data_IF_244925799373
#
_entry.id   IF_244925799373
#
_cell.length_a   1.000
_cell.length_b   1.000
_cell.length_c   1.000
_cell.angle_alpha   90.00
_cell.angle_beta   90.00
_cell.angle_gamma   90.00
#
_symmetry.space_group_name_H-M   'P 1'
#
loop_
_entity.id
_entity.type
_entity.pdbx_description
1 polymer ?
#
# COMPACT_ATOMS: atom_id res chain seq x y z
N UNK A 1 4.55 -10.35 -10.51
CA UNK A 1 3.49 -9.31 -10.69
C UNK A 1 4.42 -7.67 -10.81
N UNK A 2 4.78 -7.24 -9.38
CA UNK A 2 5.44 -5.87 -9.49
C UNK A 2 7.05 -5.79 -10.17
N UNK A 3 7.84 -7.09 -9.84
CA UNK A 3 8.83 -7.45 -10.44
C UNK A 3 9.44 -7.61 -11.48
N UNK A 4 7.54 -8.08 -11.84
CA UNK A 4 8.38 -8.63 -13.63
C UNK A 4 7.42 -6.84 -14.82
N UNK A 5 7.09 -6.15 -14.29
CA UNK A 5 6.31 -5.26 -14.67
C UNK A 5 7.01 -4.05 -14.66
N UNK A 6 8.52 -3.85 -13.41
CA UNK A 6 9.43 -2.99 -13.20
C UNK A 6 10.80 -3.43 -14.12
N UNK A 7 10.56 -4.45 -14.74
CA UNK A 7 11.75 -5.01 -14.94
C UNK A 7 11.99 -3.99 -16.16
N UNK A 8 13.05 -4.35 -16.65
CA UNK A 8 14.10 -3.67 -18.05
C UNK A 8 13.98 -2.59 -17.41
N UNK A 9 13.54 -1.51 -17.08
CA UNK A 9 13.44 -0.09 -16.21
C UNK A 9 14.26 0.15 -14.58
N UNK A 10 14.52 -1.02 -14.08
CA UNK A 10 15.26 -0.66 -12.96
C UNK A 10 16.11 -2.38 -12.82
N UNK A 11 17.01 -2.16 -11.64
CA UNK A 11 18.12 -3.30 -11.30
C UNK A 11 17.08 -3.59 -9.82
N UNK A 12 16.61 -4.98 -9.89
CA UNK A 12 15.77 -5.48 -9.05
C UNK A 12 16.25 -6.55 -8.52
N UNK A 13 16.27 -6.29 -6.82
CA UNK A 13 17.05 -7.49 -5.65
C UNK A 13 15.49 -7.08 -4.74
N UNK A 14 15.40 -8.63 -4.12
CA UNK A 14 14.60 -8.71 -3.29
C UNK A 14 14.91 -9.25 -1.46
N UNK A 15 14.04 -8.96 -0.83
CA UNK A 15 14.10 -9.78 0.38
C UNK A 15 12.77 -10.43 0.43
N UNK A 16 12.78 -12.05 1.17
CA UNK A 16 11.91 -12.08 1.76
C UNK A 16 11.85 -13.42 2.91
N UNK A 17 10.65 -13.66 2.95
CA UNK A 17 11.20 -14.94 4.28
C UNK A 17 10.93 -16.62 3.62
N UNK A 18 10.47 -16.41 2.41
CA UNK A 18 10.03 -17.46 1.35
C UNK A 18 10.96 -17.55 0.75
N UNK A 19 11.96 -18.26 0.01
CA UNK A 19 12.09 -18.07 -1.15
C UNK A 19 11.07 -18.47 -2.44
N UNK A 20 10.25 -17.27 -2.85
CA UNK A 20 9.60 -17.29 -4.45
C UNK A 20 10.32 -16.16 -5.15
N UNK A 21 10.76 -17.05 -6.01
CA UNK A 21 11.50 -16.53 -7.41
C UNK A 21 11.36 -15.04 -7.48
N UNK A 22 12.32 -13.99 -7.63
CA UNK A 22 13.15 -14.56 -8.49
C UNK A 22 14.81 -15.22 -7.79
N UNK A 23 16.04 -15.48 -8.69
CA UNK A 23 16.87 -15.80 -7.87
C UNK A 23 17.98 -14.41 -6.80
N UNK A 24 17.30 -13.34 -7.74
CA UNK A 24 17.84 -12.22 -6.88
C UNK A 24 17.22 -11.36 -5.16
N UNK A 25 16.00 -12.86 -5.00
CA UNK A 25 15.76 -12.60 -4.14
C UNK A 25 15.93 -13.28 -2.66
N UNK A 26 16.70 -12.92 -1.75
CA UNK A 26 17.40 -13.38 -0.59
C UNK A 26 16.55 -13.85 0.52
N UNK A 27 16.94 -15.13 1.34
CA UNK A 27 15.95 -15.19 2.44
C UNK A 27 16.08 -14.87 3.44
N UNK A 28 15.26 -13.77 3.81
CA UNK A 28 15.73 -13.42 5.25
C UNK A 28 14.20 -12.91 6.38
N UNK A 29 14.16 -13.37 7.23
CA UNK A 29 13.41 -12.94 8.17
C UNK A 29 13.20 -11.11 8.49
N UNK A 30 12.72 -11.10 8.14
CA UNK A 30 12.97 -9.42 8.37
C UNK A 30 12.32 -8.81 10.05
N UNK A 31 11.49 -9.16 10.26
CA UNK A 31 11.20 -9.49 12.19
C UNK A 31 12.11 -9.80 13.02
N UNK A 32 13.38 -10.58 12.95
CA UNK A 32 14.29 -11.03 13.58
C UNK A 32 15.35 -11.25 13.56
N UNK A 33 15.80 -10.50 12.05
CA UNK A 33 16.91 -9.90 11.51
C UNK A 33 17.35 -9.38 12.29
N UNK A 34 19.07 -9.28 12.46
CA UNK A 34 19.89 -8.17 12.41
C UNK A 34 20.89 -7.67 11.33
N UNK A 35 21.22 -6.56 11.75
CA UNK A 35 21.93 -6.17 10.42
C UNK A 35 21.43 -5.97 9.07
N UNK A 36 20.49 -5.15 8.94
CA UNK A 36 19.68 -5.56 7.58
C UNK A 36 20.13 -4.47 6.54
N UNK A 37 20.96 -3.81 7.12
CA UNK A 37 21.54 -2.27 6.59
C UNK A 37 22.17 -2.85 5.13
N UNK A 38 23.30 -3.81 5.45
CA UNK A 38 23.94 -4.48 4.31
C UNK A 38 22.87 -5.25 3.15
N UNK A 39 21.91 -5.47 3.71
CA UNK A 39 20.82 -5.92 2.25
C UNK A 39 20.54 -4.73 1.27
N UNK A 40 20.69 -3.94 1.90
CA UNK A 40 20.27 -2.05 1.13
C UNK A 40 21.32 -1.43 0.55
N UNK A 41 22.41 -1.96 1.02
CA UNK A 41 23.80 -1.53 0.19
C UNK A 41 23.72 -1.37 -1.13
N UNK A 42 23.84 0.38 -1.67
CA UNK A 42 23.65 0.48 -2.91
C UNK A 42 22.02 0.63 -3.60
N UNK A 43 21.66 0.67 -3.00
CA UNK A 43 19.70 0.32 -3.32
C UNK A 43 19.24 1.85 -3.56
N UNK A 44 19.12 2.33 -4.40
CA UNK A 44 18.47 3.94 -4.79
C UNK A 44 17.32 4.25 -3.54
N UNK A 45 16.04 2.88 -3.54
CA UNK A 45 15.03 2.78 -3.07
C UNK A 45 14.65 1.70 -3.12
N UNK A 46 13.64 1.23 -2.17
CA UNK A 46 13.31 0.46 -1.80
C UNK A 46 11.55 0.30 -1.48
N UNK A 47 11.22 -0.53 -1.92
CA UNK A 47 9.42 -0.66 -1.77
C UNK A 47 9.21 -2.02 -0.49
N UNK A 48 8.79 -1.36 0.08
CA UNK A 48 8.00 -2.80 1.30
C UNK A 48 7.09 -3.10 1.35
N UNK A 49 6.90 -4.14 0.86
CA UNK A 49 5.56 -5.43 0.57
C UNK A 49 5.83 -6.36 1.92
N UNK A 50 7.19 -6.49 2.78
CA UNK A 50 7.27 -7.08 3.70
C UNK A 50 5.70 -7.35 5.40
N UNK A 51 5.59 -8.02 4.84
CA UNK A 51 4.32 -8.10 6.32
C UNK A 51 3.20 -9.67 5.98
N UNK A 52 2.82 -10.12 6.98
CA UNK A 52 1.53 -10.88 6.86
C UNK A 52 0.38 -9.72 6.24
N UNK A 53 -0.29 -10.12 5.30
CA UNK A 53 -1.31 -9.47 4.47
C UNK A 53 -3.02 -9.31 4.70
N UNK A 54 -3.10 -10.55 5.64
CA UNK A 54 -4.70 -11.09 5.95
C UNK A 54 -4.47 -9.88 7.38
N UNK A 55 -6.11 -9.17 6.68
CA UNK A 55 -6.37 -7.81 7.45
C UNK A 55 -7.14 -8.42 8.77
N UNK A 56 -7.15 -9.80 8.33
CA UNK A 56 -7.79 -10.68 10.11
C UNK A 56 -6.75 -10.41 11.18
N UNK A 57 -5.88 -10.56 10.87
CA UNK A 57 -5.02 -10.86 12.16
C UNK A 57 -5.03 -10.21 13.47
N UNK A 58 -4.92 -11.00 14.44
CA UNK A 58 -4.94 -10.32 15.43
C UNK A 58 -3.50 -9.79 16.00
N UNK A 59 -3.50 -9.35 17.04
CA UNK A 59 -2.95 -8.17 17.64
C UNK A 59 -1.53 -9.03 17.83
N UNK A 60 -1.68 -10.31 18.51
CA UNK A 60 -0.50 -10.93 18.62
C UNK A 60 0.83 -11.08 17.55
N UNK A 61 0.14 -11.27 16.52
CA UNK A 61 1.06 -11.64 15.15
C UNK A 61 1.61 -10.24 14.64
N UNK A 62 0.55 -9.49 14.46
CA UNK A 62 0.86 -8.14 13.71
C UNK A 62 2.58 -7.41 14.62
N UNK A 63 1.97 -7.64 16.21
CA UNK A 63 3.28 -7.60 17.33
C UNK A 63 4.45 -7.90 17.06
N UNK A 64 4.32 -9.34 16.84
CA UNK A 64 5.41 -10.29 16.85
C UNK A 64 6.31 -10.34 15.29
N UNK A 65 5.38 -9.83 14.02
CA UNK A 65 5.94 -9.85 13.05
C UNK A 65 5.78 -8.59 11.74
N UNK A 66 4.45 -7.71 12.12
CA UNK A 66 4.70 -6.85 11.25
C UNK A 66 5.02 -5.49 11.70
N UNK A 67 5.21 -5.69 13.13
CA UNK A 67 5.37 -4.07 13.73
C UNK A 67 7.57 -4.22 13.51
N UNK A 68 7.98 -5.36 13.88
CA UNK A 68 9.27 -5.16 13.85
C UNK A 68 10.03 -5.70 12.44
N UNK A 69 8.80 -6.17 11.59
CA UNK A 69 9.31 -5.97 10.24
C UNK A 69 9.63 -4.57 9.46
N UNK A 70 8.69 -4.32 9.82
CA UNK A 70 8.61 -2.35 9.28
C UNK A 70 9.60 -1.50 9.34
N UNK A 71 9.98 -1.74 11.01
CA UNK A 71 10.97 -0.74 11.22
C UNK A 71 12.07 -0.93 11.22
N UNK A 72 12.48 -2.34 11.35
CA UNK A 72 13.60 -3.05 10.83
C UNK A 72 14.12 -2.50 9.65
N UNK A 73 12.93 -2.71 8.70
CA UNK A 73 13.78 -2.24 7.17
C UNK A 73 13.30 -1.31 7.10
N UNK A 74 12.55 -0.21 7.74
CA UNK A 74 12.87 1.24 7.33
C UNK A 74 14.00 1.82 8.09
N UNK A 75 14.88 1.39 9.34
CA UNK A 75 15.60 1.48 9.87
C UNK A 75 16.67 1.16 9.11
N UNK A 76 17.16 -0.27 8.53
CA UNK A 76 18.08 -0.27 7.81
C UNK A 76 18.08 0.06 6.20
N UNK A 77 17.14 0.31 5.61
CA UNK A 77 17.15 1.57 4.55
C UNK A 77 17.68 2.71 4.99
N UNK A 78 16.91 3.42 5.97
CA UNK A 78 17.73 4.80 6.18
C UNK A 78 19.41 4.25 6.56
N UNK A 79 19.96 3.61 7.48
CA UNK A 79 21.21 3.32 7.60
C UNK A 79 22.08 2.96 6.41
N UNK A 80 21.26 2.45 5.51
CA UNK A 80 22.02 1.76 4.05
C UNK A 80 22.01 3.57 3.41
N UNK A 81 21.46 4.77 3.34
CA UNK A 81 21.89 5.69 2.69
C UNK A 81 20.63 5.54 1.44
N UNK A 82 19.80 4.90 1.55
CA UNK A 82 18.35 4.60 0.47
C UNK A 82 18.17 5.95 0.50
N UNK A 83 17.45 6.53 -0.82
CA UNK A 83 17.13 8.17 -0.85
C UNK A 83 15.53 7.84 -0.44
N UNK A 84 15.11 6.57 -1.27
CA UNK A 84 13.24 6.58 -1.11
C UNK A 84 13.06 5.59 -0.66
N UNK A 85 12.11 5.17 0.07
CA UNK A 85 11.34 4.40 0.35
C UNK A 85 9.31 4.27 0.64
N UNK A 86 9.17 3.82 -0.30
CA UNK A 86 7.58 2.85 -0.67
C UNK A 86 7.12 2.48 0.25
N UNK A 87 6.61 2.62 1.02
CA UNK A 87 5.38 1.75 2.10
C UNK A 87 4.31 1.38 1.92
N UNK A 88 4.03 -0.29 1.56
CA UNK A 88 2.72 -0.78 1.48
C UNK A 88 1.55 -0.22 2.63
N UNK A 89 1.36 0.51 2.69
CA UNK A 89 0.37 1.04 3.73
C UNK A 89 -1.26 0.66 3.37
N UNK A 90 -2.21 0.33 4.06
CA UNK A 90 -3.44 -0.53 3.72
C UNK A 90 -4.81 1.13 3.74
N UNK A 91 -5.58 0.75 2.77
CA UNK A 91 -7.02 1.62 3.03
C UNK A 91 -7.96 1.16 4.45
N UNK A 92 -7.09 -0.48 5.05
CA UNK A 92 -8.02 -0.62 6.51
C UNK A 92 -7.44 0.58 7.15
N UNK A 93 -6.27 1.06 6.95
CA UNK A 93 -5.88 2.26 8.08
C UNK A 93 -7.38 3.49 8.65
N UNK A 94 -8.46 3.04 7.52
CA UNK A 94 -9.69 4.05 7.01
C UNK A 94 -10.58 3.27 7.31
N UNK A 95 -10.95 1.75 7.34
CA UNK A 95 -11.71 0.91 7.02
C UNK A 95 -12.91 1.07 7.60
N UNK A 96 -12.95 1.61 9.02
CA UNK A 96 -13.62 2.13 10.04
C UNK A 96 -14.90 3.15 9.31
N UNK A 97 -14.65 3.77 8.04
CA UNK A 97 -15.47 4.41 7.52
C UNK A 97 -16.42 3.68 6.69
N UNK A 98 -16.25 2.91 6.33
CA UNK A 98 -17.02 1.55 5.34
C UNK A 98 -18.42 1.11 6.52
N UNK A 99 -18.34 1.31 7.69
CA UNK A 99 -19.62 0.74 8.28
C UNK A 99 -20.49 2.05 8.73
N UNK A 100 -20.55 3.17 7.87
CA UNK A 100 -21.78 4.39 8.00
C UNK A 100 -21.66 4.56 6.24
N UNK A 101 -23.35 5.18 6.36
CA UNK A 101 -23.54 5.94 4.71
C UNK A 101 -22.84 6.80 4.13
N UNK A 102 -22.52 6.83 3.30
CA UNK A 102 -23.03 6.14 2.07
C UNK A 102 -22.13 4.59 1.86
N UNK A 103 -21.41 4.94 2.65
CA UNK A 103 -19.85 4.03 1.99
C UNK A 103 -20.82 2.31 2.52
N UNK A 104 -21.05 2.40 3.59
CA UNK A 104 -22.05 0.80 4.10
C UNK A 104 -22.77 0.49 3.05
N UNK A 105 -23.92 1.24 2.03
CA UNK A 105 -24.35 0.61 1.42
C UNK A 105 -23.48 0.28 -0.11
N UNK A 106 -22.50 0.93 -0.04
CA UNK A 106 -21.41 0.95 -1.68
C UNK A 106 -20.55 0.13 -1.36
N UNK A 107 -20.12 -0.77 -0.47
CA UNK A 107 -19.19 -1.80 0.00
C UNK A 107 -20.73 -3.34 -0.21
N UNK A 108 -21.63 -2.78 -0.02
CA UNK A 108 -22.73 -3.63 0.14
C UNK A 108 -23.18 -4.33 -1.32
N UNK A 109 -22.62 -3.50 -2.04
CA UNK A 109 -23.16 -3.50 -3.58
C UNK A 109 -24.52 -2.89 -3.82
N UNK A 110 -25.03 -2.72 -2.61
CA UNK A 110 -26.37 -1.40 -3.06
C UNK A 110 -25.89 0.28 -3.15
N UNK A 111 -26.52 0.08 -4.30
CA UNK A 111 -26.16 1.47 -5.15
C UNK A 111 -27.18 2.40 -5.41
N UNK A 112 -28.37 1.82 -4.89
CA UNK A 112 -30.31 2.44 -4.87
C UNK A 112 -30.33 3.91 -4.35
N UNK A 113 -30.32 4.49 -5.23
CA UNK A 113 -30.50 6.36 -5.25
C UNK A 113 -29.16 6.94 -5.09
N UNK A 114 -28.14 6.17 -4.78
CA UNK A 114 -26.85 6.89 -4.59
C UNK A 114 -26.75 7.66 -6.27
N UNK A 115 -25.60 8.00 -6.19
CA UNK A 115 -24.79 9.06 -7.42
C UNK A 115 -23.27 9.32 -6.94
N UNK A 116 -22.74 8.24 -7.69
CA UNK A 116 -21.26 8.01 -7.50
C UNK A 116 -20.18 9.76 -7.39
N UNK A 117 -20.87 10.89 -8.92
CA UNK A 117 -20.20 11.81 -8.68
C UNK A 117 -20.34 12.70 -7.54
N UNK A 118 -21.92 12.50 -6.89
CA UNK A 118 -22.08 12.70 -5.33
C UNK A 118 -21.48 12.13 -3.94
N UNK A 119 -20.84 11.34 -3.59
CA UNK A 119 -20.10 10.53 -2.39
C UNK A 119 -19.22 11.50 -2.05
N UNK A 120 -19.27 11.12 -0.77
CA UNK A 120 -18.28 12.20 -0.08
C UNK A 120 -16.85 11.19 -0.04
N UNK A 121 -15.72 11.82 -0.52
CA UNK A 121 -14.62 11.09 -0.78
C UNK A 121 -13.71 11.13 0.69
N UNK A 122 -13.59 9.88 1.57
CA UNK A 122 -12.54 9.92 2.59
C UNK A 122 -11.29 10.03 2.05
N UNK A 123 -10.57 11.40 2.69
CA UNK A 123 -9.19 11.97 2.18
C UNK A 123 -8.39 11.35 3.39
N UNK A 124 -6.76 11.68 2.67
CA UNK A 124 -5.91 11.13 3.71
C UNK A 124 -5.31 11.76 4.59
N UNK A 125 -6.18 12.88 5.07
CA UNK A 125 -5.91 13.97 5.99
C UNK A 125 -7.13 13.98 6.98
N UNK A 126 -7.86 12.30 6.66
CA UNK A 126 -9.11 12.44 7.57
C UNK A 126 -8.53 11.42 8.94
N UNK A 127 -9.12 11.82 10.08
CA UNK A 127 -8.92 10.94 10.99
C UNK A 127 -8.94 9.73 10.67
N UNK A 128 -8.19 8.74 11.21
CA UNK A 128 -7.51 7.46 11.23
C UNK A 128 -9.05 6.36 11.97
N UNK A 129 -9.31 5.32 10.92
CA UNK A 129 -10.54 4.65 11.62
C UNK A 129 -10.14 3.58 10.78
N UNK A 130 -9.04 2.61 12.20
CA UNK A 130 -8.68 1.62 11.93
C UNK A 130 -9.90 0.24 11.77
N UNK A 131 -10.17 -1.04 11.29
CA UNK A 131 -11.06 -1.96 11.01
C UNK A 131 -10.61 -3.16 12.15
N UNK A 132 -9.56 -3.30 12.02
CA UNK A 132 -8.72 -4.39 12.86
C UNK A 132 -7.03 -4.46 13.59
N UNK A 133 -6.30 -5.10 13.71
CA UNK A 133 -4.89 -4.90 14.34
C UNK A 133 -4.00 -4.98 13.45
N UNK A 134 -4.62 -5.38 12.17
CA UNK A 134 -3.63 -5.01 10.86
C UNK A 134 -3.53 -3.40 10.89
N UNK A 135 -4.52 -3.47 10.63
CA UNK A 135 -4.11 -1.99 10.27
C UNK A 135 -3.88 -0.73 11.57
N UNK A 136 -3.80 -1.00 12.65
CA UNK A 136 -2.88 -0.15 13.55
C UNK A 136 -1.17 -1.09 13.38
N UNK A 137 -0.87 -2.06 13.04
CA UNK A 137 0.85 -2.28 12.48
C UNK A 137 0.67 -0.59 11.18
N UNK A 138 0.10 -0.81 10.41
CA UNK A 138 0.42 0.22 9.06
C UNK A 138 -0.41 1.57 9.83
N UNK A 139 -0.84 2.06 10.49
CA UNK A 139 -0.78 3.14 11.19
C UNK A 139 0.43 3.72 12.02
N UNK A 140 1.34 2.70 12.44
CA UNK A 140 2.75 2.85 13.07
C UNK A 140 3.25 2.58 12.09
N UNK A 141 3.49 1.88 10.90
CA UNK A 141 4.45 2.31 9.50
C UNK A 141 4.49 3.40 9.53
N UNK A 142 3.38 4.21 8.89
CA UNK A 142 3.01 5.57 7.80
C UNK A 142 3.25 6.51 9.16
N UNK A 143 3.11 6.30 10.54
CA UNK A 143 3.73 7.12 11.31
C UNK A 143 5.17 7.46 11.52
N UNK A 144 6.16 6.17 11.17
CA UNK A 144 7.87 5.68 11.36
C UNK A 144 7.72 6.54 10.37
N UNK A 145 7.72 6.19 8.93
CA UNK A 145 8.09 6.54 8.01
C UNK A 145 8.04 8.21 8.19
N UNK A 146 6.81 8.79 8.34
CA UNK A 146 6.55 10.00 8.56
C UNK A 146 8.01 10.69 9.19
N UNK A 147 7.86 10.63 10.68
CA UNK A 147 9.49 10.39 11.50
C UNK A 147 10.45 10.67 10.41
N UNK A 148 10.97 9.35 10.31
CA UNK A 148 12.33 8.97 9.57
C UNK A 148 12.50 10.15 8.23
N UNK A 149 11.29 10.85 7.31
CA UNK A 149 11.67 11.97 6.13
C UNK A 149 11.59 12.84 7.25
N UNK A 150 11.00 13.67 8.28
CA UNK A 150 10.86 14.93 9.12
C UNK A 150 12.89 14.48 10.07
N UNK A 151 12.90 13.79 10.24
CA UNK A 151 13.77 13.63 11.50
C UNK A 151 15.37 13.33 10.68
N UNK A 152 15.27 12.71 9.14
CA UNK A 152 16.69 11.83 8.75
C UNK A 152 16.72 11.89 7.05
N UNK A 153 15.66 12.95 6.82
CA UNK A 153 15.65 13.21 5.28
C UNK A 153 15.44 11.78 4.41
N UNK A 154 14.81 11.01 4.69
CA UNK A 154 14.62 9.87 3.66
C UNK A 154 13.25 10.23 3.09
N UNK A 155 13.29 10.32 2.04
CA UNK A 155 12.00 10.49 1.15
C UNK A 155 10.61 9.18 1.63
N UNK A 156 9.54 9.18 2.00
CA UNK A 156 9.06 8.07 2.45
C UNK A 156 7.54 8.50 1.55
N UNK A 157 6.99 7.47 1.01
CA UNK A 157 5.70 7.33 0.42
C UNK A 157 4.87 6.38 1.07
N UNK A 158 3.54 6.78 1.36
CA UNK A 158 2.86 5.64 1.94
C UNK A 158 1.48 5.31 1.28
N UNK A 159 1.77 4.11 0.36
CA UNK A 159 0.31 4.15 -0.32
C UNK A 159 -0.95 2.70 0.53
N UNK A 160 -1.87 3.83 0.41
CA UNK A 160 -3.36 3.25 0.89
C UNK A 160 -3.60 2.04 0.58
N UNK A 161 -3.07 0.52 0.20
CA UNK A 161 -3.23 0.03 -1.22
C UNK A 161 -4.98 -0.33 -0.87
N UNK A 162 -5.86 -0.38 -1.94
CA UNK A 162 -7.07 -0.86 -1.89
C UNK A 162 -6.79 -2.44 -1.95
N UNK A 163 -7.85 -2.83 -2.97
CA UNK A 163 -8.08 -4.27 -3.05
C UNK A 163 -6.92 -5.09 -3.96
N UNK A 164 -5.84 -6.32 -4.33
CA UNK A 164 -5.17 -6.35 -5.30
C UNK A 164 -5.85 -8.40 -4.96
N UNK A 165 -6.02 -8.43 -5.93
CA UNK A 165 -5.96 -10.01 -6.22
C UNK A 165 -5.42 -10.67 -7.59
N UNK A 166 -5.21 -11.54 -7.19
CA UNK A 166 -4.45 -12.34 -8.48
C UNK A 166 -5.70 -12.51 -10.15
N UNK A 167 -6.54 -12.70 -9.37
CA UNK A 167 -7.56 -12.78 -10.56
C UNK A 167 -7.92 -11.16 -11.63
N UNK A 168 -7.24 -10.07 -10.72
CA UNK A 168 -6.80 -8.83 -11.53
C UNK A 168 -8.70 -8.13 -11.89
N UNK A 169 -9.44 -8.64 -10.84
CA UNK A 169 -10.73 -8.49 -11.11
C UNK A 169 -12.47 -7.75 -9.67
N UNK A 170 -13.15 -7.51 -9.79
CA UNK A 170 -13.78 -7.84 -8.36
C UNK A 170 -14.26 -9.29 -8.72
N UNK A 171 -14.10 -9.78 -7.13
CA UNK A 171 -14.60 -10.91 -6.57
C UNK A 171 -15.92 -11.35 -6.03
N UNK A 172 -16.19 -9.61 -5.45
CA UNK A 172 -16.90 -9.62 -4.44
C UNK A 172 -17.72 -7.83 -4.35
N UNK A 173 -18.29 -7.66 -4.08
CA UNK A 173 -19.61 -6.07 -4.24
C UNK A 173 -18.82 -5.20 -3.96
N UNK A 174 -17.88 -5.61 -2.72
CA UNK A 174 -16.60 -4.17 -2.28
C UNK A 174 -15.84 -3.58 -3.03
N UNK A 175 -15.08 -4.68 -3.94
CA UNK A 175 -13.71 -4.88 -5.00
C UNK A 175 -14.71 -3.70 -6.08
N UNK A 176 -16.00 -3.55 -6.24
CA UNK A 176 -15.93 -2.29 -7.28
C UNK A 176 -16.05 -1.25 -6.90
N UNK A 177 -15.84 -1.18 -5.86
CA UNK A 177 -15.21 0.59 -5.10
C UNK A 177 -13.62 0.26 -4.71
N UNK A 178 -13.24 -0.66 -4.59
CA UNK A 178 -11.92 -0.96 -4.26
C UNK A 178 -10.63 -1.34 -4.67
N UNK A 179 -11.03 -1.97 -5.99
CA UNK A 179 -10.18 -2.63 -6.92
C UNK A 179 -9.39 -2.04 -7.01
N UNK A 180 -8.24 -2.43 -7.15
CA UNK A 180 -6.49 -1.80 -7.86
C UNK A 180 -5.89 -2.68 -8.82
N UNK A 181 -5.95 -2.42 -9.71
CA UNK A 181 -5.86 -3.31 -11.16
C UNK A 181 -4.14 -3.79 -11.12
N UNK A 182 -4.09 -4.27 -11.35
CA UNK A 182 -2.39 -4.81 -11.59
C UNK A 182 -1.63 -3.78 -12.91
N UNK A 183 -2.25 -3.53 -13.80
CA UNK A 183 -1.45 -2.13 -14.31
C UNK A 183 -1.29 -0.94 -13.91
N UNK A 184 -2.17 -0.41 -12.93
CA UNK A 184 -2.79 0.79 -12.14
C UNK A 184 -1.52 0.53 -10.98
N UNK A 185 -1.24 -0.86 -10.07
CA UNK A 185 -0.30 -0.51 -9.13
C UNK A 185 0.85 -0.26 -9.67
N UNK A 186 1.47 -1.07 -10.86
CA UNK A 186 2.74 -0.41 -11.61
C UNK A 186 2.55 1.03 -11.85
N UNK A 187 1.62 1.65 -12.43
CA UNK A 187 1.53 3.02 -11.95
C UNK A 187 2.09 3.93 -11.11
N UNK A 188 1.28 3.38 -10.16
CA UNK A 188 1.24 3.61 -8.88
C UNK A 188 2.48 3.81 -8.17
N UNK A 189 3.01 2.25 -7.92
CA UNK A 189 4.08 1.90 -7.39
C UNK A 189 5.33 3.25 -8.40
N UNK A 190 5.41 3.11 -9.79
CA UNK A 190 6.43 4.15 -10.11
C UNK A 190 6.34 5.40 -10.44
N UNK A 191 5.18 6.02 -10.15
CA UNK A 191 5.05 7.41 -9.65
C UNK A 191 5.61 7.29 -7.98
N UNK A 192 5.33 7.01 -7.26
CA UNK A 192 5.62 6.46 -5.94
C UNK A 192 7.12 6.70 -5.80
N UNK A 193 8.16 5.48 -6.71
CA UNK A 193 9.65 5.54 -7.22
C UNK A 193 9.92 6.49 -7.66
N UNK A 194 9.51 7.03 -8.55
CA UNK A 194 10.04 8.89 -9.53
C UNK A 194 9.74 10.20 -8.89
N UNK A 195 8.56 10.11 -8.07
CA UNK A 195 8.18 11.66 -7.27
C UNK A 195 9.39 12.24 -6.55
N UNK A 196 9.49 13.88 -6.95
CA UNK A 196 10.31 14.35 -6.04
C UNK A 196 10.21 14.71 -4.64
N UNK A 197 9.00 14.45 -3.47
CA UNK A 197 8.83 15.14 -2.74
C UNK A 197 9.26 14.19 -1.20
N UNK A 198 9.05 14.86 0.22
CA UNK A 198 9.84 14.37 0.93
C UNK A 198 9.34 13.54 1.89
N UNK A 199 7.63 13.23 1.76
CA UNK A 199 6.72 12.74 2.62
C UNK A 199 5.46 13.05 1.42
N UNK A 200 4.57 11.68 1.46
CA UNK A 200 3.40 11.46 0.95
C UNK A 200 2.72 10.46 1.68
N UNK A 201 1.17 10.25 1.50
CA UNK A 201 0.29 9.68 1.76
C UNK A 201 -0.88 9.34 0.78
N UNK A 202 -1.00 8.72 0.05
CA UNK A 202 -2.09 8.21 -1.44
C UNK A 202 -2.97 7.18 -0.89
N UNK A 203 -3.78 7.16 -1.36
CA UNK A 203 -4.88 6.02 -1.59
C UNK A 203 -4.52 5.10 -3.15
N UNK A 204 -4.10 4.02 -3.07
CA UNK A 204 -3.99 3.14 -4.10
C UNK A 204 -5.75 2.32 -4.97
N UNK A 205 -5.61 3.10 -5.84
CA UNK A 205 -7.11 2.51 -5.97
C UNK A 205 -7.16 2.69 -7.85
N UNK A 206 -7.96 1.53 -8.08
CA UNK A 206 -8.24 2.21 -9.90
C UNK A 206 -9.12 3.31 -9.55
N UNK A 207 -9.63 3.72 -10.84
CA UNK A 207 -10.58 4.95 -11.13
C UNK A 207 -11.93 4.70 -11.10
N UNK A 208 -12.13 3.66 -10.02
CA UNK A 208 -13.64 3.10 -10.38
C UNK A 208 -14.91 3.59 -9.93
N UNK A 209 -15.57 3.98 -10.68
CA UNK A 209 -17.24 4.89 -10.65
C UNK A 209 -17.16 4.67 -9.19
N UNK A 210 -17.57 3.86 -8.08
CA UNK A 210 -17.29 3.41 -7.00
C UNK A 210 -16.96 3.71 -5.89
N UNK A 211 -15.96 4.09 -6.43
CA UNK A 211 -14.05 4.27 -5.44
C UNK A 211 -15.06 5.54 -4.22
N UNK A 212 -14.99 5.51 -2.95
CA UNK A 212 -14.87 6.34 -2.15
C UNK A 212 -14.01 7.20 -1.40
N UNK A 213 -12.86 6.54 -1.79
CA UNK A 213 -11.37 7.12 -1.65
C UNK A 213 -10.99 8.41 -2.07
N UNK A 214 -10.54 9.28 -1.88
CA UNK A 214 -9.49 10.50 -2.36
C UNK A 214 -8.52 10.11 -3.40
N UNK A 215 -8.25 10.47 -4.72
CA UNK A 215 -7.16 9.66 -5.15
C UNK A 215 -6.51 10.93 -5.74
N UNK A 216 -6.80 12.38 -5.95
CA UNK A 216 -6.01 13.08 -5.53
C UNK A 216 -4.64 13.27 -4.50
N UNK A 217 -3.68 13.16 -5.41
CA UNK A 217 -1.95 13.09 -4.71
C UNK A 217 -0.96 13.67 -5.16
N UNK A 218 -0.07 14.26 -4.94
CA UNK A 218 1.63 14.39 -5.19
C UNK A 218 2.37 13.59 -5.65
N UNK A 219 2.10 12.40 -5.70
CA UNK A 219 3.30 11.96 -6.36
C UNK A 219 2.83 11.85 -7.82
N UNK A 220 1.86 12.51 -8.47
CA UNK A 220 1.95 12.25 -9.82
C UNK A 220 0.97 10.88 -10.60
N UNK A 221 -0.12 9.68 -9.73
CA UNK A 221 -0.66 8.85 -9.83
C UNK A 221 -1.68 9.33 -10.53
N UNK A 222 -2.02 8.70 -11.54
CA UNK A 222 -3.07 8.71 -12.18
C UNK A 222 -3.78 7.71 -12.81
N UNK A 223 -5.38 6.55 -12.49
CA UNK A 223 -5.07 5.40 -12.82
C UNK A 223 -6.20 5.54 -14.01
N UNK A 224 -5.95 4.66 -14.16
CA UNK A 224 -7.04 4.39 -15.95
C UNK A 224 -8.10 3.56 -16.13
N UNK A 225 -8.12 2.34 -14.74
CA UNK A 225 -8.89 1.44 -15.26
C UNK A 225 -10.09 1.44 -14.06
N UNK A 226 -10.98 1.37 -14.72
CA UNK A 226 -12.26 1.17 -13.94
C UNK A 226 -13.00 -0.22 -13.85
N UNK A 227 -13.13 -1.02 -12.45
CA UNK A 227 -14.12 -1.92 -12.41
C UNK A 227 -15.39 -2.08 -13.06
N UNK A 228 -15.89 -0.94 -12.89
CA UNK A 228 -17.17 -1.49 -13.95
C UNK A 228 -17.46 -1.75 -15.00
N UNK A 229 -16.08 -1.96 -15.94
CA UNK A 229 -16.19 -3.13 -17.11
C UNK A 229 -16.50 -4.59 -16.85
N UNK A 230 -16.48 -4.75 -15.39
CA UNK A 230 -16.77 -5.79 -15.05
C UNK A 230 -18.33 -6.41 -14.50
N UNK A 231 -19.18 -5.17 -14.57
CA UNK A 231 -20.89 -5.35 -13.97
C UNK A 231 -21.50 -6.30 -14.73
N UNK A 232 -21.21 -6.27 -15.94
CA UNK A 232 -22.44 -7.10 -17.09
C UNK A 232 -21.33 -9.03 -17.27
N UNK A 233 -20.33 -9.38 -16.64
CA UNK A 233 -19.90 -10.13 -16.41
C UNK A 233 -20.48 -11.55 -15.62
#
# INVERSE_FOLDING_TARGET
>A
MLMHGLDGRYDIAGVDRTIRRPPSVRRRNLARSRGLAGIFAGADAVVDLAGLSDYRLEWKDVWRNNLPATLNVLEAARRAGVRRYVFASSNHVTGGYEREPPYSAIVAGDYEGLDPGSIPLVRTDWPVRPDGAYALGKILGEAAARWCSDAFGLSTICLRIGTVNAEDRPLDPRHFATLLTHADLLRLVEAALTVDVPFAVCYGVSRNTWRFWDISNEIGYEPQDDAERYREE
#
